data_IF_799591340168
#
_entry.id   IF_799591340168
#
_cell.length_a   1.000
_cell.length_b   1.000
_cell.length_c   1.000
_cell.angle_alpha   90.00
_cell.angle_beta   90.00
_cell.angle_gamma   90.00
#
_symmetry.space_group_name_H-M   'P 1'
#
loop_
_entity.id
_entity.type
_entity.pdbx_description
1 polymer ?
#
# COMPACT_ATOMS: atom_id res chain seq x y z
N UNK A 1 -20.07 -1.11 -24.04
CA UNK A 1 -19.65 -1.52 -22.50
C UNK A 1 -19.60 -3.09 -22.37
N UNK A 2 -18.65 -3.16 -21.63
CA UNK A 2 -18.76 -5.02 -21.37
C UNK A 2 -18.17 -4.56 -19.83
N UNK A 3 -18.79 -5.69 -18.95
CA UNK A 3 -18.74 -6.05 -17.46
C UNK A 3 -18.18 -7.46 -17.17
N UNK A 4 -17.65 -7.76 -16.34
CA UNK A 4 -17.33 -9.31 -15.67
C UNK A 4 -17.91 -9.51 -14.72
N UNK A 5 -19.33 -10.67 -14.80
CA UNK A 5 -20.24 -10.91 -13.86
C UNK A 5 -19.66 -12.57 -13.23
N UNK A 6 -20.14 -12.86 -11.99
CA UNK A 6 -20.33 -14.28 -12.19
C UNK A 6 -21.58 -14.56 -11.74
N UNK A 7 -21.56 -16.39 -12.13
CA UNK A 7 -22.31 -16.42 -12.20
C UNK A 7 -23.74 -16.44 -10.43
N UNK A 8 -24.83 -16.28 -10.58
CA UNK A 8 -25.24 -15.78 -9.39
C UNK A 8 -26.38 -17.44 -9.03
N UNK A 9 -26.35 -18.25 -9.72
CA UNK A 9 -26.40 -19.69 -8.99
C UNK A 9 -25.56 -20.68 -9.85
N UNK A 10 -24.55 -21.31 -8.67
CA UNK A 10 -24.18 -22.36 -9.14
C UNK A 10 -25.02 -23.50 -9.17
N UNK A 11 -25.65 -23.94 -8.73
CA UNK A 11 -26.73 -25.12 -8.72
C UNK A 11 -27.65 -25.06 -9.67
N UNK A 12 -27.71 -24.50 -10.65
CA UNK A 12 -28.87 -24.15 -11.71
C UNK A 12 -27.91 -25.58 -12.87
N UNK A 13 -27.88 -26.72 -13.01
CA UNK A 13 -27.36 -27.78 -13.43
C UNK A 13 -27.08 -27.74 -15.22
N UNK A 14 -28.33 -26.77 -15.01
CA UNK A 14 -28.54 -26.71 -17.09
C UNK A 14 -27.37 -25.99 -17.67
N UNK A 15 -26.96 -25.34 -16.97
CA UNK A 15 -25.59 -24.39 -17.73
C UNK A 15 -24.67 -24.41 -16.75
N UNK A 16 -23.08 -24.91 -16.66
CA UNK A 16 -22.38 -25.15 -16.11
C UNK A 16 -21.39 -23.82 -16.75
N UNK A 17 -21.47 -22.82 -15.97
CA UNK A 17 -20.34 -21.54 -16.46
C UNK A 17 -19.70 -21.37 -15.19
N UNK A 18 -18.11 -21.30 -15.72
CA UNK A 18 -16.92 -21.49 -14.40
C UNK A 18 -16.29 -20.02 -14.62
N UNK A 19 -16.18 -19.57 -13.54
CA UNK A 19 -15.21 -18.55 -13.65
C UNK A 19 -15.95 -17.00 -13.94
N UNK A 20 -15.43 -16.44 -14.75
CA UNK A 20 -15.97 -14.92 -14.71
C UNK A 20 -16.37 -14.77 -16.10
N UNK A 21 -17.99 -14.16 -16.24
CA UNK A 21 -18.41 -14.27 -17.35
C UNK A 21 -18.56 -12.95 -18.14
N UNK A 22 -18.40 -12.39 -19.09
CA UNK A 22 -18.08 -11.51 -19.57
C UNK A 22 -19.90 -10.54 -20.36
N UNK A 23 -20.61 -10.01 -19.60
CA UNK A 23 -21.67 -9.24 -20.28
C UNK A 23 -21.74 -8.01 -20.51
N UNK A 24 -22.47 -8.40 -21.88
CA UNK A 24 -22.21 -6.87 -22.91
C UNK A 24 -23.22 -6.22 -23.01
N UNK A 25 -23.12 -4.95 -22.92
CA UNK A 25 -24.36 -3.89 -23.77
C UNK A 25 -24.97 -3.87 -21.95
N UNK A 26 -23.99 -3.66 -20.95
CA UNK A 26 -24.28 -3.29 -19.97
C UNK A 26 -24.87 -1.49 -19.82
N UNK A 27 -25.81 -0.85 -19.68
CA UNK A 27 -26.00 0.11 -19.85
C UNK A 27 -25.97 0.65 -18.21
N UNK A 28 -26.89 0.16 -17.40
CA UNK A 28 -26.87 0.96 -16.06
C UNK A 28 -26.94 0.20 -14.61
N UNK A 29 -25.93 -0.88 -14.94
CA UNK A 29 -25.49 -1.82 -13.80
C UNK A 29 -25.02 -1.17 -12.90
N UNK A 30 -24.93 -1.13 -11.43
CA UNK A 30 -23.94 -1.00 -10.10
C UNK A 30 -23.28 -2.71 -10.12
N UNK A 31 -21.80 -2.11 -9.36
CA UNK A 31 -21.06 -3.38 -8.83
C UNK A 31 -22.22 -4.22 -7.74
N UNK A 32 -21.94 -5.28 -7.95
CA UNK A 32 -22.43 -6.35 -6.91
C UNK A 32 -24.48 -6.62 -6.77
N UNK A 33 -24.62 -5.97 -8.41
CA UNK A 33 -26.30 -5.97 -8.57
C UNK A 33 -26.02 -7.64 -9.16
N UNK A 34 -27.13 -8.13 -8.75
CA UNK A 34 -27.63 -9.84 -9.98
C UNK A 34 -28.26 -9.31 -11.07
N UNK A 35 -27.88 -9.44 -12.27
CA UNK A 35 -28.73 -9.13 -13.63
C UNK A 35 -29.36 -9.90 -14.14
N UNK A 36 -30.14 -9.94 -14.73
CA UNK A 36 -30.84 -10.69 -16.28
C UNK A 36 -29.77 -10.37 -17.21
N UNK A 37 -29.63 -11.83 -17.64
CA UNK A 37 -28.54 -12.23 -18.73
C UNK A 37 -29.44 -13.31 -19.99
N UNK A 38 -29.07 -12.62 -21.70
CA UNK A 38 -29.59 -13.62 -22.26
C UNK A 38 -28.44 -14.25 -23.02
N UNK A 39 -28.28 -15.31 -23.11
CA UNK A 39 -27.27 -15.98 -23.71
C UNK A 39 -27.80 -16.48 -24.92
N UNK A 40 -26.83 -16.26 -26.37
CA UNK A 40 -27.31 -16.59 -27.70
C UNK A 40 -26.35 -17.68 -28.17
N UNK A 41 -25.73 -18.37 -27.23
CA UNK A 41 -24.62 -19.81 -27.50
C UNK A 41 -23.56 -19.51 -27.21
N UNK A 42 -22.99 -18.05 -27.52
CA UNK A 42 -21.51 -17.66 -27.57
C UNK A 42 -21.16 -16.04 -26.27
N UNK A 43 -22.61 -15.40 -26.01
CA UNK A 43 -22.20 -13.92 -25.54
C UNK A 43 -23.42 -13.84 -24.24
N UNK A 44 -23.24 -13.46 -23.17
CA UNK A 44 -24.10 -13.02 -22.51
C UNK A 44 -24.69 -11.85 -22.54
N UNK A 45 -25.91 -11.14 -23.16
CA UNK A 45 -26.49 -10.20 -23.01
C UNK A 45 -26.96 -9.32 -22.11
N UNK A 46 -26.43 -8.18 -21.97
CA UNK A 46 -27.38 -7.33 -20.81
C UNK A 46 -29.08 -7.52 -21.21
N UNK A 47 -29.89 -7.68 -19.78
CA UNK A 47 -31.21 -7.21 -19.88
C UNK A 47 -31.90 -6.82 -19.26
N UNK A 48 -31.25 -6.59 -17.68
CA UNK A 48 -31.75 -5.33 -16.81
C UNK A 48 -31.50 -6.07 -15.17
N UNK A 49 -31.54 -5.51 -14.35
CA UNK A 49 -31.43 -5.80 -13.05
C UNK A 49 -32.44 -7.12 -12.37
N UNK A 50 -32.44 -8.42 -12.01
CA UNK A 50 -33.06 -9.00 -11.38
C UNK A 50 -33.75 -8.96 -10.22
N UNK A 51 -35.20 -8.70 -10.83
CA UNK A 51 -36.24 -7.67 -9.95
C UNK A 51 -36.54 -8.32 -8.28
N UNK A 52 -36.37 -10.13 -8.79
CA UNK A 52 -36.57 -11.16 -7.45
C UNK A 52 -35.15 -11.06 -6.35
N UNK A 53 -34.26 -10.35 -6.97
CA UNK A 53 -33.03 -10.28 -5.62
C UNK A 53 -33.21 -8.56 -4.98
N UNK A 54 -32.47 -9.40 -3.27
CA UNK A 54 -32.99 -7.74 -2.46
C UNK A 54 -31.98 -6.66 -2.92
N UNK A 55 -32.26 -5.38 -3.65
CA UNK A 55 -30.95 -4.48 -3.93
C UNK A 55 -30.69 -3.93 -2.43
N UNK A 56 -31.47 -3.97 -1.11
CA UNK A 56 -30.10 -3.65 -0.12
C UNK A 56 -29.24 -4.16 0.68
N UNK A 57 -28.83 -5.86 -0.45
CA UNK A 57 -27.59 -6.71 -0.33
C UNK A 57 -26.58 -5.90 -1.28
N UNK A 58 -26.67 -5.49 -2.69
CA UNK A 58 -25.81 -4.76 -3.23
C UNK A 58 -25.16 -3.55 -2.92
N UNK A 59 -26.63 -2.86 -2.39
CA UNK A 59 -26.05 -1.15 -1.28
C UNK A 59 -24.87 -1.54 -0.20
N UNK A 60 -25.24 -3.08 0.63
CA UNK A 60 -24.21 -3.48 1.77
C UNK A 60 -22.93 -3.31 1.22
N UNK A 61 -23.01 -4.45 0.63
CA UNK A 61 -21.28 -4.74 -0.56
C UNK A 61 -20.80 -3.43 -0.92
N UNK A 62 -21.47 -2.25 -1.68
CA UNK A 62 -20.72 -1.18 -2.42
C UNK A 62 -20.40 -0.53 -1.00
N UNK A 63 -20.70 -0.49 0.29
CA UNK A 63 -21.19 0.87 1.31
C UNK A 63 -19.85 -0.30 1.92
N UNK A 64 -19.71 -1.35 2.36
CA UNK A 64 -18.67 -2.44 2.99
C UNK A 64 -17.42 -2.07 2.15
N UNK A 65 -17.24 -2.31 0.87
CA UNK A 65 -15.98 -2.24 0.08
C UNK A 65 -15.48 -0.66 -0.05
N UNK A 66 -16.43 0.17 0.38
CA UNK A 66 -15.97 1.31 0.19
C UNK A 66 -15.09 1.55 1.51
N UNK A 67 -15.65 1.20 2.59
CA UNK A 67 -14.99 1.22 3.87
C UNK A 67 -13.96 0.30 4.40
N UNK A 68 -13.48 -0.27 2.80
CA UNK A 68 -12.20 -1.36 2.94
C UNK A 68 -12.72 -2.86 4.10
N UNK A 69 -13.49 -3.42 4.17
CA UNK A 69 -14.26 -3.65 5.56
C UNK A 69 -13.75 -5.61 4.97
N UNK A 70 -12.42 -6.16 5.34
CA UNK A 70 -12.27 -7.44 4.96
C UNK A 70 -12.82 -8.68 5.05
N UNK A 71 -12.86 -9.29 3.62
CA UNK A 71 -13.68 -10.33 2.94
C UNK A 71 -14.17 -11.23 4.47
N UNK A 72 -13.29 -11.56 5.11
CA UNK A 72 -13.57 -12.68 6.42
C UNK A 72 -14.78 -12.12 7.68
N UNK A 73 -14.31 -10.33 8.05
CA UNK A 73 -15.04 -9.64 8.63
C UNK A 73 -16.78 -9.16 7.70
N UNK A 74 -16.97 -9.14 6.48
CA UNK A 74 -18.18 -9.10 6.00
C UNK A 74 -19.39 -10.10 6.38
N UNK A 75 -20.58 -9.43 7.34
CA UNK A 75 -21.23 -9.79 7.61
C UNK A 75 -22.95 -9.14 7.61
N UNK A 76 -23.14 -10.23 6.60
CA UNK A 76 -24.80 -9.84 6.59
C UNK A 76 -25.77 -10.87 6.68
N UNK A 77 -26.60 -11.11 7.27
CA UNK A 77 -27.89 -12.49 7.21
C UNK A 77 -28.51 -12.35 5.55
N UNK A 78 -28.28 -13.66 5.34
CA UNK A 78 -28.65 -14.22 3.64
C UNK A 78 -27.42 -13.88 2.62
N UNK A 79 -25.98 -13.62 2.89
CA UNK A 79 -25.21 -13.00 1.91
C UNK A 79 -24.69 -14.55 1.56
N UNK A 80 -24.92 -14.75 -0.28
CA UNK A 80 -24.38 -16.03 -0.99
C UNK A 80 -23.16 -16.22 -1.16
N UNK A 81 -22.62 -17.19 -1.42
CA UNK A 81 -20.88 -17.41 -1.43
C UNK A 81 -20.59 -16.82 -2.65
N UNK A 82 -21.34 -16.68 -3.82
CA UNK A 82 -21.36 -15.68 -4.84
C UNK A 82 -21.34 -14.88 -4.27
N UNK A 83 -22.30 -13.65 -3.77
CA UNK A 83 -21.75 -12.68 -3.14
C UNK A 83 -20.47 -12.07 -2.62
N UNK A 84 -19.84 -13.23 -1.87
CA UNK A 84 -19.05 -13.02 -1.13
C UNK A 84 -17.81 -13.22 -1.75
N UNK A 85 -17.83 -13.94 -2.90
CA UNK A 85 -16.58 -14.41 -4.25
C UNK A 85 -16.71 -12.96 -5.10
N UNK A 86 -17.33 -12.44 -5.45
CA UNK A 86 -17.77 -10.98 -5.98
C UNK A 86 -17.31 -9.45 -5.22
N UNK A 87 -17.57 -10.03 -3.61
CA UNK A 87 -16.57 -9.32 -3.12
C UNK A 87 -15.31 -9.39 -2.80
N UNK A 88 -14.43 -10.63 -2.73
CA UNK A 88 -12.95 -10.35 -2.90
C UNK A 88 -12.62 -10.02 -4.02
N UNK A 89 -13.63 -10.84 -5.17
CA UNK A 89 -12.72 -9.88 -6.02
C UNK A 89 -12.49 -8.17 -7.03
N UNK A 90 -13.10 -7.84 -5.88
CA UNK A 90 -13.64 -6.50 -6.02
C UNK A 90 -12.45 -5.85 -5.16
N UNK A 91 -12.61 -6.30 -3.62
CA UNK A 91 -11.63 -5.90 -2.60
C UNK A 91 -9.95 -6.27 -3.27
N UNK A 92 -9.58 -7.06 -3.44
CA UNK A 92 -8.03 -7.53 -3.24
C UNK A 92 -7.85 -6.14 -4.34
N UNK A 93 -8.20 -6.40 -5.59
CA UNK A 93 -7.51 -5.08 -6.35
C UNK A 93 -6.91 -3.20 -5.44
N UNK A 94 -8.28 -3.31 -4.88
CA UNK A 94 -8.63 -1.82 -4.06
C UNK A 94 -7.86 -1.58 -3.25
N UNK A 95 -7.25 -2.97 -2.04
CA UNK A 95 -6.36 -3.40 -1.52
C UNK A 95 -4.82 -2.80 -1.87
N UNK A 96 -4.79 -3.58 -2.69
CA UNK A 96 -3.30 -3.56 -3.74
C UNK A 96 -2.90 -2.42 -4.43
N UNK A 97 -4.16 -1.32 -4.53
CA UNK A 97 -4.17 -0.01 -4.99
C UNK A 97 -4.04 0.66 -3.65
N UNK A 98 -4.57 0.87 -2.75
CA UNK A 98 -4.12 1.47 -1.27
C UNK A 98 -2.92 1.53 -1.45
N UNK A 99 -2.55 0.29 -1.14
CA UNK A 99 -0.72 0.23 -0.85
C UNK A 99 0.20 0.50 -1.87
N UNK A 100 0.09 0.23 -2.96
CA UNK A 100 0.73 1.38 -4.30
C UNK A 100 0.73 2.34 -4.00
N UNK A 101 -0.25 3.19 -3.76
CA UNK A 101 -0.73 4.31 -3.66
C UNK A 101 -0.06 5.07 -2.65
N UNK A 102 -0.28 4.19 -1.24
CA UNK A 102 0.58 4.80 0.22
C UNK A 102 1.89 4.48 -0.24
N UNK A 103 2.85 4.05 -0.89
CA UNK A 103 3.95 3.73 -1.17
C UNK A 103 4.60 4.34 -1.99
N UNK A 104 3.97 5.14 -3.07
CA UNK A 104 3.58 6.43 -3.95
C UNK A 104 4.43 7.58 -3.28
N UNK A 105 3.00 7.73 -2.13
CA UNK A 105 2.83 9.49 -1.20
C UNK A 105 3.99 9.13 -0.05
N UNK A 106 4.65 7.93 0.40
CA UNK A 106 5.61 7.69 0.71
C UNK A 106 7.03 8.20 0.55
N UNK A 107 7.14 7.77 -0.73
CA UNK A 107 8.21 8.14 -1.55
C UNK A 107 8.71 9.55 -2.16
N UNK A 108 7.45 9.96 -2.84
CA UNK A 108 7.57 11.32 -3.05
C UNK A 108 7.43 12.38 -1.66
N UNK A 109 7.04 11.78 -0.11
CA UNK A 109 7.50 12.61 0.70
C UNK A 109 8.89 12.39 0.97
N UNK A 110 9.66 11.34 0.91
CA UNK A 110 10.66 11.57 1.04
C UNK A 110 11.69 12.11 0.08
N UNK A 111 11.50 12.07 -1.40
CA UNK A 111 12.20 12.68 -2.32
C UNK A 111 12.28 14.03 -1.82
N UNK A 112 11.02 14.77 -1.57
CA UNK A 112 10.75 15.97 -1.09
C UNK A 112 11.91 16.77 0.10
N UNK A 113 11.66 15.97 1.18
CA UNK A 113 12.46 16.09 2.11
C UNK A 113 13.95 15.93 1.53
N UNK A 114 14.74 15.03 0.85
CA UNK A 114 16.19 15.02 0.36
C UNK A 114 16.07 16.15 -0.29
N UNK A 115 15.55 16.30 -1.61
CA UNK A 115 16.04 16.99 -2.82
C UNK A 115 15.48 18.52 -1.88
N UNK A 116 15.18 18.92 -0.79
CA UNK A 116 15.35 20.37 -0.15
C UNK A 116 16.69 20.68 0.57
N UNK A 117 17.28 19.71 0.67
CA UNK A 117 18.85 19.58 1.43
C UNK A 117 19.73 19.11 0.69
N UNK A 118 19.66 19.01 -0.88
CA UNK A 118 20.42 19.09 -2.33
C UNK A 118 20.76 17.26 -1.92
N UNK A 119 20.09 16.33 -1.38
CA UNK A 119 20.14 15.00 -1.72
C UNK A 119 19.20 14.41 -2.68
N UNK A 120 19.87 13.01 -3.14
CA UNK A 120 18.23 12.08 -3.69
C UNK A 120 18.28 11.41 -2.89
N UNK A 121 16.88 10.56 -3.22
CA UNK A 121 16.40 9.25 -2.86
C UNK A 121 17.07 8.11 -3.35
N UNK A 122 17.92 7.21 -3.24
CA UNK A 122 18.19 5.77 -3.68
C UNK A 122 17.59 4.96 -3.81
N UNK A 123 17.22 4.54 -2.52
CA UNK A 123 16.07 3.63 -2.17
C UNK A 123 15.12 3.79 -0.61
N UNK A 124 14.24 3.22 -0.13
CA UNK A 124 14.00 2.79 1.48
C UNK A 124 12.98 2.02 1.38
N UNK A 125 13.01 1.05 2.51
CA UNK A 125 12.50 0.12 3.29
C UNK A 125 11.81 0.09 4.54
N UNK A 126 10.58 -0.22 4.47
CA UNK A 126 9.39 -0.12 5.55
C UNK A 126 10.06 -1.28 7.11
N UNK A 127 10.26 -0.73 8.09
CA UNK A 127 10.05 -1.69 8.99
C UNK A 127 9.52 -1.57 10.30
N UNK A 128 8.09 -2.36 10.88
CA UNK A 128 7.70 -1.09 12.15
C UNK A 128 6.96 -0.26 12.27
N UNK A 129 7.64 0.66 12.67
CA UNK A 129 7.79 1.98 12.76
C UNK A 129 8.76 3.14 12.17
N UNK A 130 9.29 2.87 11.28
CA UNK A 130 10.87 3.29 10.70
C UNK A 130 11.06 3.00 8.82
N UNK A 131 11.25 4.07 9.11
CA UNK A 131 11.37 3.63 7.58
C UNK A 131 13.68 3.59 7.58
N UNK A 132 14.01 2.99 6.80
CA UNK A 132 15.49 2.91 6.69
C UNK A 132 15.46 3.78 5.06
N UNK A 133 16.12 4.57 5.15
CA UNK A 133 16.32 5.66 4.15
C UNK A 133 17.79 5.32 3.60
N UNK A 134 17.66 4.94 2.09
CA UNK A 134 19.33 5.01 1.60
C UNK A 134 19.30 6.47 0.87
N UNK A 135 20.08 7.17 0.52
CA UNK A 135 20.10 8.22 0.05
C UNK A 135 21.44 8.70 -0.80
N UNK A 136 21.33 9.75 -1.76
CA UNK A 136 22.56 10.22 -2.21
C UNK A 136 23.05 12.09 -1.76
N UNK A 137 24.32 11.78 -1.64
CA UNK A 137 24.50 13.34 -1.29
C UNK A 137 26.12 13.59 -2.20
N UNK A 138 25.99 14.27 -3.43
CA UNK A 138 26.93 14.59 -4.35
C UNK A 138 27.88 13.41 -4.72
N UNK A 139 26.84 12.21 -5.37
CA UNK A 139 27.43 10.77 -5.18
C UNK A 139 27.72 9.98 -4.55
N UNK A 140 27.84 10.21 -3.22
CA UNK A 140 28.11 9.28 -1.99
C UNK A 140 26.44 8.83 -1.55
N UNK A 141 26.91 7.51 -1.44
CA UNK A 141 25.09 6.74 -0.68
C UNK A 141 25.87 6.64 0.81
N UNK A 142 24.57 7.37 1.28
CA UNK A 142 24.05 7.41 2.91
C UNK A 142 23.14 6.29 3.04
N UNK A 143 22.79 6.01 4.41
CA UNK A 143 22.15 5.11 5.10
C UNK A 143 21.43 6.04 6.20
N UNK A 144 20.54 6.21 6.80
CA UNK A 144 19.65 6.30 8.12
C UNK A 144 18.61 6.11 8.34
N UNK A 145 18.51 5.57 9.67
CA UNK A 145 16.46 4.96 9.89
C UNK A 145 16.26 6.13 10.81
N UNK A 146 14.76 6.43 10.56
CA UNK A 146 14.28 7.69 10.63
C UNK A 146 12.65 6.98 11.12
N UNK A 147 12.20 8.02 11.74
CA UNK A 147 10.64 7.63 12.14
C UNK A 147 9.94 8.11 11.22
N UNK A 148 8.65 7.21 11.08
CA UNK A 148 7.45 7.40 10.11
C UNK A 148 6.62 8.73 10.56
N UNK A 149 6.59 9.14 10.76
CA UNK A 149 5.65 10.05 11.54
C UNK A 149 6.01 11.36 11.05
N UNK A 150 7.34 11.81 11.13
CA UNK A 150 7.87 13.14 11.20
C UNK A 150 9.36 13.41 10.40
N UNK A 151 9.80 12.20 10.27
CA UNK A 151 11.04 11.83 9.58
C UNK A 151 12.40 12.16 10.64
N UNK A 152 12.21 12.34 12.22
CA UNK A 152 13.14 12.23 13.09
C UNK A 152 14.15 10.90 13.06
N UNK A 153 15.19 11.24 12.90
CA UNK A 153 16.43 10.50 12.52
C UNK A 153 16.63 9.62 13.65
N UNK A 154 16.59 8.29 13.93
CA UNK A 154 16.73 7.89 14.93
C UNK A 154 18.44 7.65 15.20
N UNK A 155 18.98 7.04 13.67
CA UNK A 155 20.29 6.45 13.38
C UNK A 155 20.66 7.18 12.12
N UNK A 156 21.59 8.05 12.25
CA UNK A 156 21.90 8.89 11.22
C UNK A 156 23.18 8.18 10.05
N UNK A 157 23.21 7.09 10.73
CA UNK A 157 24.61 6.02 9.74
C UNK A 157 26.14 6.74 10.52
N UNK A 158 25.88 7.74 10.80
CA UNK A 158 27.50 8.30 10.98
C UNK A 158 27.23 8.73 12.57
N UNK A 159 28.41 8.77 13.59
CA UNK A 159 28.70 9.52 14.79
C UNK A 159 27.92 10.74 14.96
N UNK A 160 27.11 10.95 15.95
CA UNK A 160 26.35 12.49 15.84
C UNK A 160 27.07 12.40 17.27
N UNK A 161 27.63 12.18 18.13
CA UNK A 161 28.05 11.63 19.52
C UNK A 161 26.71 11.38 20.32
N UNK A 162 25.67 10.70 19.86
CA UNK A 162 24.37 10.34 20.56
C UNK A 162 23.27 11.52 20.07
N UNK A 163 23.15 12.35 19.36
CA UNK A 163 22.43 13.56 18.76
C UNK A 163 21.40 13.38 17.81
N UNK A 164 21.49 12.05 17.45
CA UNK A 164 21.02 11.67 16.33
C UNK A 164 19.24 12.15 16.15
N UNK A 165 18.57 11.49 17.37
CA UNK A 165 16.76 12.80 17.63
C UNK A 165 16.62 14.30 17.79
N UNK A 166 17.72 14.71 17.61
CA UNK A 166 17.93 16.09 17.13
C UNK A 166 17.81 16.54 16.20
N UNK A 167 18.02 15.38 15.05
CA UNK A 167 18.13 15.92 13.73
C UNK A 167 16.69 15.19 13.04
N UNK A 168 16.17 15.83 11.29
CA UNK A 168 14.91 15.39 11.06
C UNK A 168 16.48 15.02 9.42
N UNK A 169 15.43 13.96 8.56
CA UNK A 169 15.99 13.67 7.27
C UNK A 169 16.80 14.47 6.31
N UNK A 170 15.92 16.23 6.69
CA UNK A 170 16.30 17.37 6.47
C UNK A 170 17.30 17.92 6.38
N UNK A 171 17.53 18.12 7.88
CA UNK A 171 18.93 18.80 8.48
C UNK A 171 19.89 18.07 8.54
N UNK A 172 19.86 16.54 8.42
CA UNK A 172 20.76 15.59 8.66
C UNK A 172 21.57 15.74 7.14
N UNK A 173 20.93 15.54 6.29
CA UNK A 173 21.80 15.58 4.63
C UNK A 173 22.73 17.35 4.97
N UNK A 174 21.79 18.50 5.17
CA UNK A 174 22.77 19.36 5.92
C UNK A 174 24.12 19.23 6.63
N UNK A 175 24.12 18.67 7.85
CA UNK A 175 25.48 18.39 8.38
C UNK A 175 26.06 17.12 7.54
N UNK A 176 25.67 16.04 6.75
CA UNK A 176 26.45 15.73 6.17
C UNK A 176 27.07 15.94 4.76
N UNK A 177 26.70 17.28 4.65
CA UNK A 177 27.23 18.39 3.50
C UNK A 177 28.74 18.84 4.29
N UNK A 178 28.21 19.64 5.61
CA UNK A 178 28.89 20.51 6.36
C UNK A 178 30.30 19.91 6.45
N UNK A 179 30.18 18.72 7.27
CA UNK A 179 31.03 17.43 7.85
C UNK A 179 32.09 16.92 6.45
N UNK A 180 31.95 17.61 5.37
CA UNK A 180 32.97 16.69 4.37
C UNK A 180 34.10 17.49 4.02
N UNK A 181 34.99 18.67 4.97
CA UNK A 181 36.21 18.78 5.32
C UNK A 181 36.45 17.76 6.39
N UNK A 182 35.95 16.81 7.74
CA UNK A 182 36.74 16.37 8.23
C UNK A 182 36.24 15.24 8.33
N UNK A 183 36.92 14.19 9.45
CA UNK A 183 36.68 12.69 9.81
C UNK A 183 35.38 12.33 10.06
N UNK A 184 34.60 11.82 8.95
CA UNK A 184 33.13 11.61 10.18
C UNK A 184 32.99 9.72 10.18
N UNK A 185 32.80 9.68 11.66
CA UNK A 185 33.24 7.74 11.96
C UNK A 185 31.84 7.32 11.52
N UNK A 186 32.05 6.48 10.67
CA UNK A 186 30.69 5.59 10.22
C UNK A 186 30.05 4.75 11.07
N UNK A 187 28.29 4.85 11.29
CA UNK A 187 27.86 3.81 12.27
C UNK A 187 26.76 3.18 10.97
N UNK A 188 26.80 1.32 11.34
CA UNK A 188 26.18 0.44 10.90
C UNK A 188 26.87 -0.76 9.73
N UNK A 189 26.65 -0.95 9.21
CA UNK A 189 26.57 -2.29 8.19
C UNK A 189 27.78 -1.42 7.07
N UNK A 190 29.51 -1.70 7.61
CA UNK A 190 29.99 -1.56 6.80
C UNK A 190 31.43 -2.23 7.13
N UNK A 191 32.89 -2.37 6.41
CA UNK A 191 34.13 -3.12 6.75
C UNK A 191 34.52 -1.70 7.57
N UNK A 192 34.45 -0.61 7.18
CA UNK A 192 35.42 0.31 8.08
C UNK A 192 34.12 1.29 9.15
N UNK A 193 32.84 0.49 9.27
CA UNK A 193 31.67 1.03 10.02
C UNK A 193 31.84 0.22 11.58
N UNK A 194 31.31 1.41 12.29
CA UNK A 194 31.25 1.31 13.88
C UNK A 194 30.08 0.07 13.84
N UNK A 195 29.95 -0.81 14.36
CA UNK A 195 28.84 -1.60 14.83
C UNK A 195 27.46 -0.61 15.42
N UNK A 196 26.17 -0.64 15.50
CA UNK A 196 25.02 0.40 16.04
C UNK A 196 25.48 -0.05 17.39
N UNK A 197 25.51 -1.28 18.05
CA UNK A 197 25.34 -1.72 18.99
C UNK A 197 26.43 -1.31 19.78
N UNK A 198 27.81 -0.91 19.03
CA UNK A 198 28.63 -0.35 19.99
C UNK A 198 28.87 1.44 19.79
N UNK A 199 28.17 1.62 19.01
CA UNK A 199 27.62 2.97 18.79
C UNK A 199 27.08 3.59 20.24
N UNK A 200 25.55 3.00 20.64
CA UNK A 200 24.87 3.22 21.51
C UNK A 200 25.53 2.83 22.46
N UNK A 201 26.75 2.03 22.98
CA UNK A 201 27.29 1.64 24.19
C UNK A 201 27.65 3.15 24.37
N UNK A 202 28.45 3.23 23.64
CA UNK A 202 29.29 4.72 23.85
C UNK A 202 28.41 5.78 24.22
N UNK A 203 27.30 5.93 23.44
CA UNK A 203 26.77 6.91 23.42
C UNK A 203 25.09 6.57 23.61
N UNK A 204 24.52 5.92 25.36
CA UNK A 204 23.39 5.53 25.73
C UNK A 204 22.30 6.48 25.43
N UNK A 205 21.00 6.28 24.59
CA UNK A 205 20.11 6.87 24.68
C UNK A 205 19.71 7.58 25.91
N UNK A 206 18.66 8.94 25.94
CA UNK A 206 18.75 9.64 27.25
C UNK A 206 17.32 8.78 27.05
N UNK A 207 16.63 8.43 28.57
CA UNK A 207 15.74 7.73 29.23
C UNK A 207 14.08 8.53 28.94
#
# INVERSE_FOLDING_TARGET
DRWLAIPANRADTRFRIEGLVPVRLVEEAQPFEVLLTRFDGAQCWYEGPDPRRDPATAAFLREALARMVEPEALSRPGLTAEERVAYTLNYLPRLEAEAAARRDRVEERLRAALAHAGASLADYTERGDVYRVAFEIDGRRHVSVIAQDDLSVQTAGICLSGQDHLFDLQSLVGVLREARGGAVVRVGDGPDAMPEEDYWRVHPPEP
#
